data_IF_310229009357
#
_entry.id   IF_310229009357
#
_cell.length_a   1.000
_cell.length_b   1.000
_cell.length_c   1.000
_cell.angle_alpha   90.00
_cell.angle_beta   90.00
_cell.angle_gamma   90.00
#
_symmetry.space_group_name_H-M   'P 1'
#
loop_
_entity.id
_entity.type
_entity.pdbx_description
1 polymer ?
#
# COMPACT_ATOMS: atom_id res chain seq x y z
N UNK A 1 26.27 12.09 -1.85
CA UNK A 1 26.46 10.44 -2.63
C UNK A 1 26.06 9.44 -1.52
N UNK A 2 26.31 9.48 -0.66
CA UNK A 2 25.65 8.39 0.76
C UNK A 2 24.14 8.42 0.63
N UNK A 3 23.45 9.38 0.36
CA UNK A 3 22.22 9.26 0.82
C UNK A 3 21.43 8.53 -0.45
N UNK A 4 22.21 8.61 -1.90
CA UNK A 4 21.60 8.08 -2.71
C UNK A 4 22.12 6.66 -2.77
N UNK A 5 22.91 6.06 -2.21
CA UNK A 5 22.83 4.54 -1.69
C UNK A 5 22.13 4.00 -0.33
N UNK A 6 22.19 4.95 0.43
CA UNK A 6 21.07 4.80 0.99
C UNK A 6 19.75 4.09 0.26
N UNK A 7 19.23 5.12 -0.29
CA UNK A 7 18.07 4.79 -0.64
C UNK A 7 17.91 4.05 -1.90
N UNK A 8 18.58 4.11 -2.60
CA UNK A 8 18.60 2.41 -3.50
C UNK A 8 18.63 1.00 -3.01
N UNK A 9 19.38 1.36 -1.45
CA UNK A 9 19.66 -0.24 -0.90
C UNK A 9 18.09 -0.54 -0.52
N UNK A 10 17.48 0.85 0.65
CA UNK A 10 16.29 0.84 0.80
C UNK A 10 15.05 0.43 -0.03
N UNK A 11 15.11 0.54 -1.59
CA UNK A 11 14.43 0.18 -2.36
C UNK A 11 14.61 -1.41 -3.08
N UNK A 12 15.74 -1.74 -2.77
CA UNK A 12 15.72 -3.09 -3.34
C UNK A 12 15.39 -3.89 -1.57
N UNK A 13 15.55 -3.63 -0.83
CA UNK A 13 15.41 -4.27 0.51
C UNK A 13 13.87 -4.17 1.39
N UNK A 14 13.00 -3.07 0.46
CA UNK A 14 11.78 -2.71 0.82
C UNK A 14 10.78 -4.29 0.35
N UNK A 15 9.84 -4.31 0.84
CA UNK A 15 8.98 -5.45 0.49
C UNK A 15 7.70 -4.67 -0.86
N UNK A 16 7.96 -5.87 -1.29
CA UNK A 16 7.20 -5.16 -2.89
C UNK A 16 5.27 -5.38 -2.65
N UNK A 17 4.31 -4.66 -2.40
CA UNK A 17 3.41 -4.71 -1.96
C UNK A 17 2.11 -5.36 -3.12
N UNK A 18 1.93 -6.52 -3.17
CA UNK A 18 1.49 -6.79 -4.24
C UNK A 18 -0.39 -7.66 -3.73
N UNK A 19 -1.00 -7.02 -4.87
CA UNK A 19 -2.57 -7.53 -4.86
C UNK A 19 -3.07 -9.02 -4.51
N UNK A 20 -4.51 -8.60 -3.42
CA UNK A 20 -4.48 -9.94 -3.48
C UNK A 20 -6.28 -10.08 -3.86
N UNK A 21 -6.61 -11.04 -4.57
CA UNK A 21 -7.97 -10.78 -4.97
C UNK A 21 -9.16 -11.49 -3.98
N UNK A 22 -10.92 -10.52 -3.52
CA UNK A 22 -11.65 -10.89 -2.46
C UNK A 22 -13.00 -11.16 -2.90
N UNK A 23 -13.72 -12.14 -3.31
CA UNK A 23 -14.80 -11.88 -3.18
C UNK A 23 -15.81 -11.62 -2.23
N UNK A 24 -16.89 -11.15 -2.33
CA UNK A 24 -17.44 -10.40 -1.15
C UNK A 24 -18.93 -10.55 -1.94
N UNK A 25 -19.74 -10.60 -0.42
CA UNK A 25 -21.08 -9.92 -1.43
C UNK A 25 -21.30 -8.79 -1.88
N UNK A 26 -20.42 -7.73 -2.17
CA UNK A 26 -20.53 -6.55 -2.23
C UNK A 26 -19.72 -6.01 -3.50
N UNK A 27 -19.55 -7.38 -3.87
CA UNK A 27 -18.47 -7.30 -5.12
C UNK A 27 -17.12 -7.89 -5.38
N UNK A 28 -16.42 -7.64 -5.97
CA UNK A 28 -15.01 -8.07 -6.02
C UNK A 28 -14.25 -6.78 -4.63
N UNK A 29 -13.13 -7.34 -4.18
CA UNK A 29 -11.82 -6.42 -3.64
C UNK A 29 -10.60 -6.87 -4.14
N UNK A 30 -9.89 -5.82 -4.73
CA UNK A 30 -8.53 -6.07 -5.02
C UNK A 30 -7.60 -5.24 -3.81
N UNK A 31 -7.11 -6.18 -2.70
CA UNK A 31 -6.44 -5.37 -1.58
C UNK A 31 -5.04 -5.71 -1.90
N UNK A 32 -4.34 -4.51 -1.32
CA UNK A 32 -2.89 -4.49 -0.96
C UNK A 32 -2.61 -4.49 0.70
N UNK A 33 -1.52 -4.66 0.98
CA UNK A 33 -1.24 -4.52 2.14
C UNK A 33 0.19 -3.65 2.53
N UNK A 34 -0.40 -2.58 3.40
CA UNK A 34 0.93 -1.66 4.15
C UNK A 34 1.05 -1.98 5.68
N UNK A 35 1.76 -2.84 5.90
CA UNK A 35 2.50 -2.93 7.61
C UNK A 35 3.08 -1.94 8.97
N UNK A 36 3.19 -1.89 9.65
CA UNK A 36 3.92 -1.26 10.78
C UNK A 36 5.37 -1.61 10.43
N UNK A 37 6.24 -0.70 10.56
CA UNK A 37 8.16 -1.19 10.79
C UNK A 37 8.27 -1.57 8.89
N UNK A 38 7.67 -1.69 8.11
CA UNK A 38 7.82 -2.10 6.65
C UNK A 38 8.08 -1.44 5.52
N UNK A 39 9.42 -0.75 4.75
CA UNK A 39 9.17 0.01 4.16
C UNK A 39 8.59 -0.82 2.89
N UNK A 40 7.82 -0.15 2.05
CA UNK A 40 6.88 -0.59 1.47
C UNK A 40 7.10 -0.18 -0.43
N UNK A 41 6.93 -0.81 -1.06
CA UNK A 41 6.99 0.01 -2.80
C UNK A 41 5.20 -0.37 -2.99
N UNK A 42 4.58 0.77 -3.44
CA UNK A 42 3.18 0.63 -3.75
C UNK A 42 3.44 0.69 -5.30
N UNK A 43 2.83 0.67 -6.04
CA UNK A 43 2.09 0.86 -7.77
C UNK A 43 1.59 2.18 -7.39
N UNK A 44 1.61 3.45 -8.16
CA UNK A 44 0.77 4.50 -8.15
C UNK A 44 -0.50 4.55 -9.00
N UNK A 45 -0.86 3.10 -9.97
CA UNK A 45 -1.81 3.16 -10.50
C UNK A 45 -1.64 1.54 -10.81
N UNK A 46 -2.38 1.02 -10.14
CA UNK A 46 -2.54 -0.35 -9.95
C UNK A 46 -3.08 -1.06 -11.11
N UNK A 47 -4.29 -0.61 -11.31
CA UNK A 47 -5.31 -0.73 -12.59
C UNK A 47 -4.62 -0.74 -13.87
N UNK A 48 -3.35 0.10 -13.88
CA UNK A 48 -2.58 -0.13 -14.95
C UNK A 48 -2.06 -0.95 -15.30
N UNK A 49 -1.46 -1.90 -14.30
CA UNK A 49 -0.58 -3.17 -13.97
C UNK A 49 -1.21 -4.47 -13.66
N UNK A 50 -2.61 -4.54 -13.74
CA UNK A 50 -2.85 -5.96 -12.96
C UNK A 50 -4.50 -5.59 -13.23
N UNK A 51 -4.45 -6.83 -13.95
CA UNK A 51 -6.08 -7.01 -15.22
C UNK A 51 -6.71 -8.22 -14.53
N UNK A 52 -8.10 -8.17 -13.90
CA UNK A 52 -9.04 -9.49 -13.94
C UNK A 52 -9.07 -10.36 -15.11
N UNK A 53 -9.00 -11.52 -14.83
CA UNK A 53 -9.51 -12.72 -15.53
C UNK A 53 -11.04 -12.11 -16.18
N UNK A 54 -11.74 -11.87 -15.82
CA UNK A 54 -12.98 -11.41 -15.83
C UNK A 54 -12.95 -10.12 -16.51
N UNK A 55 -13.02 -9.53 -17.44
CA UNK A 55 -12.87 -7.60 -17.57
C UNK A 55 -14.19 -7.31 -17.30
N UNK A 56 -15.07 -8.16 -17.22
CA UNK A 56 -16.63 -7.27 -17.33
C UNK A 56 -16.86 -7.04 -15.91
N UNK A 57 -15.88 -7.37 -14.68
CA UNK A 57 -16.37 -7.30 -13.43
C UNK A 57 -15.27 -6.06 -12.50
N UNK A 58 -16.13 -5.01 -12.29
CA UNK A 58 -15.78 -4.09 -11.61
C UNK A 58 -15.12 -4.23 -10.07
N UNK A 59 -14.01 -4.20 -9.74
CA UNK A 59 -13.35 -4.27 -8.40
C UNK A 59 -12.67 -2.86 -7.77
N UNK A 60 -13.14 -3.24 -6.39
CA UNK A 60 -12.86 -1.64 -5.46
C UNK A 60 -11.56 -2.04 -5.34
N UNK A 61 -10.69 -1.16 -5.19
CA UNK A 61 -8.90 -1.22 -4.57
C UNK A 61 -8.93 -0.42 -3.87
N UNK A 62 -8.31 -1.23 -3.14
CA UNK A 62 -8.06 -0.77 -1.57
C UNK A 62 -6.91 -1.10 -0.90
N UNK A 63 -5.91 -0.29 0.14
CA UNK A 63 -4.85 -0.66 0.86
C UNK A 63 -5.59 -0.83 2.42
N UNK A 64 -4.98 -1.71 2.50
CA UNK A 64 -5.23 -2.37 4.07
C UNK A 64 -4.25 -1.68 4.68
N UNK A 65 -4.06 -1.83 6.52
CA UNK A 65 -3.00 -1.38 7.22
C UNK A 65 -3.01 -2.70 8.53
N UNK A 66 -1.97 -2.86 8.68
CA UNK A 66 -1.78 -4.21 9.56
C UNK A 66 -0.65 -3.43 10.76
N UNK A 67 -0.83 -3.87 11.53
CA UNK A 67 0.05 -3.54 12.79
C UNK A 67 0.70 -4.66 13.16
N UNK A 68 2.15 -4.70 13.20
CA UNK A 68 3.21 -5.58 13.50
C UNK A 68 3.28 -6.24 15.36
N UNK A 69 2.94 -4.43 15.59
CA UNK A 69 3.61 -4.76 16.66
C UNK A 69 2.10 -5.53 17.55
N UNK A 70 1.05 -4.95 17.52
CA UNK A 70 -0.19 -5.22 17.74
C UNK A 70 -1.16 -6.81 17.51
N UNK A 71 -0.23 -7.40 16.71
CA UNK A 71 -0.45 -8.06 15.26
C UNK A 71 -2.49 -8.23 15.15
N UNK A 72 -2.47 -7.29 14.18
CA UNK A 72 -4.12 -7.25 14.05
C UNK A 72 -4.22 -6.35 12.96
N UNK A 73 -5.36 -5.87 12.10
CA UNK A 73 -5.34 -5.15 11.01
C UNK A 73 -6.44 -3.95 11.95
N UNK A 74 -5.65 -2.65 11.31
CA UNK A 74 -5.72 -1.23 11.68
C UNK A 74 -6.96 -1.02 10.75
N UNK A 75 -7.80 -1.36 9.26
CA UNK A 75 -8.27 -0.93 8.76
C UNK A 75 -7.69 -0.88 7.63
N UNK A 76 -8.29 -0.35 6.62
CA UNK A 76 -8.24 -0.24 5.02
C UNK A 76 -8.64 1.58 5.14
N UNK A 77 -7.94 2.06 3.36
CA UNK A 77 -8.50 3.12 2.88
C UNK A 77 -8.72 2.36 1.28
N UNK A 78 -9.20 3.42 0.07
CA UNK A 78 -9.25 3.08 -1.06
C UNK A 78 -7.70 3.40 -1.21
N UNK A 79 -7.57 3.05 -2.59
CA UNK A 79 -6.31 3.15 -3.17
C UNK A 79 -6.23 4.41 -3.23
N UNK A 80 -6.44 5.26 -3.77
CA UNK A 80 -6.20 6.58 -4.48
C UNK A 80 -6.05 7.53 -3.16
N UNK A 81 -7.22 7.27 -2.30
CA UNK A 81 -7.07 8.20 -1.16
C UNK A 81 -6.01 7.33 -0.34
N UNK A 82 -5.75 6.56 0.01
CA UNK A 82 -4.02 5.89 0.66
C UNK A 82 -2.75 6.86 -0.31
N UNK A 83 -2.70 6.31 -1.48
CA UNK A 83 -1.54 7.33 -1.88
C UNK A 83 -1.08 8.65 -1.83
N UNK A 84 -2.65 9.59 -1.86
CA UNK A 84 -2.40 10.70 -1.61
C UNK A 84 -2.40 11.04 -0.01
N UNK A 85 -2.88 10.30 0.67
CA UNK A 85 -2.25 10.62 2.65
C UNK A 85 -0.39 9.82 2.58
N UNK A 86 -0.34 8.88 1.90
CA UNK A 86 1.05 8.22 1.81
C UNK A 86 2.44 9.37 1.70
N UNK A 87 1.75 10.06 0.90
CA UNK A 87 2.94 10.87 -0.30
C UNK A 87 3.76 11.46 0.75
N UNK A 88 3.32 11.99 1.60
CA UNK A 88 4.06 12.75 2.85
C UNK A 88 5.06 11.74 3.26
N UNK A 89 5.22 10.24 3.17
CA UNK A 89 6.29 9.52 4.28
C UNK A 89 6.97 8.62 2.33
N UNK A 90 6.77 9.28 1.41
CA UNK A 90 7.73 8.37 0.68
C UNK A 90 9.15 8.97 0.68
N UNK A 91 9.89 8.28 0.79
CA UNK A 91 11.29 8.27 0.38
C UNK A 91 12.13 8.44 -1.22
N UNK A 92 11.64 8.09 -2.21
CA UNK A 92 11.89 8.06 -3.19
C UNK A 92 10.73 7.39 -4.20
N UNK A 93 10.57 7.82 -5.57
CA UNK A 93 9.76 7.07 -6.67
C UNK A 93 9.77 7.42 -7.90
N UNK A 94 9.43 6.41 -9.01
CA UNK A 94 9.55 6.40 -10.47
C UNK A 94 8.22 7.10 -11.01
N UNK A 95 8.29 6.39 -12.11
CA UNK A 95 7.28 7.31 -13.14
C UNK A 95 5.71 6.14 -12.41
N UNK A 96 6.28 4.76 -12.01
CA UNK A 96 5.18 3.75 -11.68
C UNK A 96 5.27 3.69 -10.88
N UNK A 97 5.86 3.50 -9.51
CA UNK A 97 6.40 3.12 -8.40
C UNK A 97 6.72 4.17 -7.49
N UNK A 98 6.14 4.11 -6.06
CA UNK A 98 6.33 5.15 -4.79
C UNK A 98 7.23 4.12 -3.99
N UNK A 99 8.29 4.26 -3.07
CA UNK A 99 8.42 3.75 -1.80
C UNK A 99 8.48 4.76 -0.85
N UNK A 100 7.38 3.76 0.23
CA UNK A 100 6.96 4.50 1.04
C UNK A 100 7.67 3.99 2.81
N UNK A 101 8.65 5.04 3.19
CA UNK A 101 9.03 3.91 4.24
C UNK A 101 8.56 3.51 5.67
N UNK A 102 9.30 2.79 6.17
CA UNK A 102 8.62 2.27 7.69
C UNK A 102 7.94 3.81 8.34
N UNK A 103 6.40 3.15 8.54
CA UNK A 103 5.76 4.19 9.25
C UNK A 103 5.75 3.52 10.86
N UNK A 104 5.55 4.34 11.59
CA UNK A 104 5.18 3.53 13.25
C UNK A 104 3.70 3.31 13.54
N UNK A 105 2.99 2.50 13.87
CA UNK A 105 1.74 2.74 14.49
C UNK A 105 1.14 3.62 14.94
N UNK A 106 1.48 4.82 15.50
CA UNK A 106 1.18 6.17 15.85
C UNK A 106 0.56 6.81 14.04
N UNK A 107 1.70 6.45 13.43
CA UNK A 107 1.71 7.51 11.83
C UNK A 107 0.09 7.13 11.30
N UNK A 108 0.40 5.02 11.27
CA UNK A 108 -0.82 4.32 10.63
C UNK A 108 -1.89 4.95 11.33
N UNK A 109 -2.23 5.18 12.56
CA UNK A 109 -3.31 5.26 13.41
C UNK A 109 -3.76 6.91 12.87
N UNK A 110 -2.84 7.70 12.53
CA UNK A 110 -2.92 9.01 11.96
C UNK A 110 -3.58 9.21 10.81
N UNK A 111 -3.58 8.18 10.11
CA UNK A 111 -4.22 8.00 8.74
C UNK A 111 -6.09 8.20 8.55
N UNK A 112 -6.97 8.35 9.42
CA UNK A 112 -8.36 8.22 9.77
C UNK A 112 -8.49 6.97 8.94
N UNK A 113 -8.59 5.29 9.48
CA UNK A 113 -8.68 4.50 8.53
C UNK A 113 -10.22 4.01 8.61
N UNK A 114 -10.86 3.66 7.38
CA UNK A 114 -12.23 3.21 7.43
C UNK A 114 -12.28 1.61 8.26
N UNK A 115 -12.91 1.43 9.01
CA UNK A 115 -12.88 0.06 9.94
C UNK A 115 -14.14 -0.88 8.79
N UNK A 116 -13.78 -2.32 9.07
CA UNK A 116 -14.02 -3.36 7.91
C UNK A 116 -15.63 -3.43 8.33
#
# INVERSE_FOLDING_TARGET
MEDLKLLQRRWKEAYEAMPKLYETPDGLIINFTLSEDTDTILFKKPWENFELDDEDKEAKWRLSFFSISEDKPLGYLEYKEALEKLQDFSLIQSEERILIRAMSLEELESLELKGW
#
